data_IF_178434093516
#
_entry.id   IF_178434093516
#
_cell.length_a   1.000
_cell.length_b   1.000
_cell.length_c   1.000
_cell.angle_alpha   90.00
_cell.angle_beta   90.00
_cell.angle_gamma   90.00
#
_symmetry.space_group_name_H-M   'P 1'
#
loop_
_entity.id
_entity.type
_entity.pdbx_description
1 polymer ?
#
# COMPACT_ATOMS: atom_id res chain seq x y z
N UNK A 1 13.13 -1.13 -26.20
CA UNK A 1 12.96 0.55 -25.21
C UNK A 1 13.61 1.23 -24.04
N UNK A 2 14.04 2.42 -24.67
CA UNK A 2 14.56 3.70 -23.50
C UNK A 2 13.03 3.45 -22.59
N UNK A 3 13.19 4.08 -21.37
CA UNK A 3 12.36 4.56 -20.47
C UNK A 3 12.79 5.36 -19.69
N UNK A 4 12.84 6.92 -19.65
CA UNK A 4 13.06 7.99 -18.89
C UNK A 4 11.86 8.28 -18.29
N UNK A 5 12.36 8.54 -16.54
CA UNK A 5 11.61 8.76 -15.85
C UNK A 5 11.93 10.14 -15.18
N UNK A 6 11.11 11.23 -15.30
CA UNK A 6 11.39 12.77 -14.66
C UNK A 6 11.33 12.75 -13.03
N UNK A 7 12.02 12.59 -12.70
CA UNK A 7 11.91 12.58 -10.55
C UNK A 7 12.89 13.89 -10.12
N UNK A 8 13.71 14.82 -10.75
CA UNK A 8 14.24 15.47 -10.71
C UNK A 8 13.84 16.71 -10.20
N UNK A 9 12.35 17.21 -9.87
CA UNK A 9 11.37 18.13 -9.31
C UNK A 9 11.60 18.61 -7.98
N UNK A 10 12.05 19.77 -7.55
CA UNK A 10 11.68 20.35 -6.22
C UNK A 10 10.71 20.03 -5.61
N UNK A 11 9.61 19.88 -5.66
CA UNK A 11 8.16 19.95 -5.20
C UNK A 11 7.78 21.11 -4.16
N UNK A 12 8.23 22.04 -4.13
CA UNK A 12 8.41 23.36 -3.12
C UNK A 12 6.60 23.13 -2.62
N UNK A 13 5.67 22.96 -3.43
CA UNK A 13 3.94 22.77 -2.90
C UNK A 13 3.81 21.67 -1.95
N UNK A 14 4.53 20.56 -1.88
CA UNK A 14 4.62 19.74 -1.12
C UNK A 14 4.84 20.32 0.08
N UNK A 15 5.84 20.74 0.91
CA UNK A 15 5.77 21.40 1.80
C UNK A 15 6.42 20.28 2.83
N UNK A 16 7.33 19.70 2.70
CA UNK A 16 8.12 18.41 2.84
C UNK A 16 9.16 18.35 2.89
N UNK A 17 10.37 17.99 3.58
CA UNK A 17 11.59 17.40 3.61
C UNK A 17 11.79 16.23 2.14
N UNK A 18 10.55 15.37 2.03
CA UNK A 18 10.95 14.26 1.57
C UNK A 18 10.87 14.87 -0.01
N UNK A 19 11.84 14.26 -0.59
CA UNK A 19 11.77 14.49 -2.55
C UNK A 19 9.69 14.00 -2.84
N UNK A 20 9.57 15.27 -3.78
CA UNK A 20 7.85 15.10 -4.16
C UNK A 20 7.76 13.66 -4.81
N UNK A 21 8.23 13.23 -5.45
CA UNK A 21 8.02 11.99 -6.12
C UNK A 21 8.14 10.62 -4.97
N UNK A 22 8.94 10.62 -4.21
CA UNK A 22 9.01 9.52 -2.89
C UNK A 22 7.47 9.52 -1.85
N UNK A 23 7.05 10.86 -2.00
CA UNK A 23 5.37 10.98 -1.36
C UNK A 23 4.90 9.79 -1.54
N UNK A 24 4.08 8.82 -0.05
CA UNK A 24 3.77 8.04 0.01
C UNK A 24 2.30 7.93 -0.94
N UNK A 25 1.82 7.04 -1.96
CA UNK A 25 -0.05 7.24 -2.05
C UNK A 25 0.18 5.64 -1.71
N UNK A 26 -1.14 5.27 -1.06
CA UNK A 26 -0.96 3.70 -0.50
C UNK A 26 0.11 3.16 0.21
N UNK A 27 0.52 3.95 0.53
CA UNK A 27 2.09 3.58 1.52
C UNK A 27 3.19 3.71 1.13
N UNK A 28 3.22 3.75 -0.61
CA UNK A 28 4.03 3.17 -1.45
C UNK A 28 4.82 4.24 -2.01
N UNK A 29 6.00 4.83 -2.29
CA UNK A 29 6.13 6.12 -2.84
C UNK A 29 5.85 6.04 -4.36
N UNK A 30 5.57 7.12 -4.79
CA UNK A 30 5.25 7.43 -5.93
C UNK A 30 5.72 7.24 -7.77
N UNK A 31 7.10 7.06 -7.11
CA UNK A 31 8.02 6.95 -8.16
C UNK A 31 7.97 4.99 -8.05
N UNK A 32 8.09 4.69 -6.89
CA UNK A 32 7.84 2.96 -7.21
C UNK A 32 6.88 2.68 -7.80
N UNK A 33 5.25 3.15 -7.60
CA UNK A 33 4.22 3.04 -8.65
C UNK A 33 4.78 3.06 -10.14
N UNK A 34 5.07 4.50 -10.94
CA UNK A 34 5.41 4.54 -12.00
C UNK A 34 6.49 3.44 -12.64
N UNK A 35 7.54 2.98 -11.61
CA UNK A 35 8.49 2.25 -12.16
C UNK A 35 7.76 0.61 -12.46
N UNK A 36 6.84 0.44 -11.27
CA UNK A 36 6.60 -0.97 -11.95
C UNK A 36 5.78 -0.82 -13.14
N UNK A 37 4.91 0.01 -13.70
CA UNK A 37 3.68 0.30 -14.69
C UNK A 37 4.90 0.31 -15.49
N UNK A 38 6.00 0.65 -15.84
CA UNK A 38 6.94 1.15 -16.55
C UNK A 38 8.14 -0.16 -16.86
N UNK A 39 8.12 -1.07 -15.66
CA UNK A 39 8.58 -2.17 -15.74
C UNK A 39 8.05 -3.12 -16.96
N UNK A 40 6.67 -3.27 -17.20
CA UNK A 40 5.51 -3.79 -18.07
C UNK A 40 5.43 -3.48 -18.86
N UNK A 41 5.80 -2.44 -19.52
CA UNK A 41 5.54 -1.66 -20.84
C UNK A 41 6.16 -2.86 -21.97
N UNK A 42 5.76 -3.16 -22.88
CA UNK A 42 6.34 -3.99 -24.24
C UNK A 42 7.41 -3.31 -24.67
N UNK A 43 9.00 -4.31 -24.68
CA UNK A 43 9.98 -3.99 -25.30
C UNK A 43 10.86 -2.24 -24.15
N UNK A 44 10.40 -2.82 -22.68
CA UNK A 44 11.15 -2.40 -21.92
C UNK A 44 12.14 -2.90 -21.73
N UNK A 45 13.35 -1.83 -22.06
CA UNK A 45 14.50 -2.84 -21.84
C UNK A 45 15.83 -2.17 -20.80
N UNK A 46 15.41 -0.60 -20.74
CA UNK A 46 16.65 0.16 -20.01
C UNK A 46 15.30 1.12 -19.14
N UNK A 47 15.38 1.10 -17.70
CA UNK A 47 15.42 2.25 -16.76
C UNK A 47 15.69 3.35 -16.40
N UNK A 48 15.74 4.50 -17.04
CA UNK A 48 16.44 5.58 -16.45
C UNK A 48 15.71 6.99 -15.65
N UNK A 49 16.18 6.64 -14.45
CA UNK A 49 15.34 7.55 -13.90
C UNK A 49 16.47 9.25 -13.37
N UNK A 50 15.88 10.25 -14.04
CA UNK A 50 16.58 11.10 -13.96
C UNK A 50 15.91 11.73 -12.47
N UNK A 51 17.11 12.10 -11.61
CA UNK A 51 17.28 12.57 -10.14
C UNK A 51 18.03 13.85 -10.27
N UNK A 52 17.44 14.89 -9.39
CA UNK A 52 17.43 16.08 -9.42
C UNK A 52 17.78 16.57 -7.53
N UNK A 53 17.11 17.66 -7.07
CA UNK A 53 16.75 17.87 -5.96
C UNK A 53 16.58 16.34 -5.02
N UNK A 54 17.08 16.05 -3.66
CA UNK A 54 16.96 15.08 -2.99
C UNK A 54 17.51 13.65 -3.60
N UNK A 55 18.39 13.89 -5.07
CA UNK A 55 18.94 12.64 -5.33
C UNK A 55 19.64 11.77 -4.76
N UNK A 56 20.02 11.81 -3.46
CA UNK A 56 20.51 10.91 -2.82
C UNK A 56 19.52 10.32 -1.65
N UNK A 57 18.36 11.06 -1.83
CA UNK A 57 17.15 10.37 -1.11
C UNK A 57 16.18 9.18 -1.74
N UNK A 58 16.19 9.35 -2.95
CA UNK A 58 15.64 8.63 -4.28
C UNK A 58 16.45 7.72 -4.75
N UNK A 59 17.86 7.76 -4.85
CA UNK A 59 18.58 6.89 -4.68
C UNK A 59 18.39 6.09 -3.89
N UNK A 60 18.81 6.03 -2.92
CA UNK A 60 18.47 5.29 -1.28
C UNK A 60 17.63 4.47 -1.62
N UNK A 61 15.91 5.39 -1.75
CA UNK A 61 14.91 4.85 -1.56
C UNK A 61 14.88 3.33 -3.02
N UNK A 62 15.58 2.88 -3.71
CA UNK A 62 15.71 2.22 -5.28
C UNK A 62 16.90 1.49 -4.92
N UNK A 63 17.66 1.38 -3.72
CA UNK A 63 18.91 1.09 -3.88
C UNK A 63 19.15 -0.64 -3.67
N UNK A 64 17.41 -1.25 -3.73
CA UNK A 64 17.85 -2.62 -4.28
C UNK A 64 17.11 -3.39 -5.52
N UNK A 65 17.02 -2.04 -6.63
CA UNK A 65 16.62 -2.32 -7.84
C UNK A 65 17.80 -1.63 -8.64
N UNK A 66 18.66 -3.21 -9.29
CA UNK A 66 19.80 -3.01 -10.09
C UNK A 66 19.25 -3.03 -11.60
N UNK A 67 18.05 -2.79 -12.16
CA UNK A 67 17.51 -2.47 -13.67
C UNK A 67 17.37 -1.30 -13.46
N UNK A 68 17.67 -0.21 -12.65
CA UNK A 68 17.53 1.44 -12.62
C UNK A 68 18.92 2.08 -12.86
N UNK A 69 18.85 2.88 -14.18
CA UNK A 69 20.26 3.56 -14.29
C UNK A 69 19.96 5.36 -13.46
N UNK A 70 20.56 6.13 -13.29
CA UNK A 70 20.37 7.22 -12.72
C UNK A 70 21.08 8.21 -13.79
N UNK A 71 20.49 9.00 -13.92
CA UNK A 71 20.65 10.40 -14.54
C UNK A 71 20.70 11.37 -13.62
N UNK A 72 21.75 12.70 -13.80
CA UNK A 72 21.45 13.67 -12.47
C UNK A 72 21.97 14.85 -12.75
N UNK A 73 20.27 15.58 -13.09
CA UNK A 73 20.08 16.77 -13.33
C UNK A 73 20.63 17.64 -12.07
N UNK A 74 22.03 18.36 -12.33
CA UNK A 74 22.38 18.75 -11.45
C UNK A 74 21.48 20.46 -11.25
N UNK A 75 21.24 21.14 -12.90
CA UNK A 75 20.22 22.09 -12.05
C UNK A 75 18.81 22.13 -13.04
N UNK A 76 18.20 22.29 -12.33
CA UNK A 76 16.48 22.50 -13.15
C UNK A 76 15.94 23.33 -14.05
N UNK A 77 16.64 23.06 -14.81
CA UNK A 77 16.67 23.86 -16.53
C UNK A 77 15.08 23.63 -17.11
N UNK A 78 14.61 22.93 -16.24
CA UNK A 78 13.39 22.56 -17.26
C UNK A 78 13.00 20.71 -17.93
N UNK A 79 11.95 20.41 -17.92
CA UNK A 79 12.05 19.41 -18.90
C UNK A 79 12.52 18.62 -20.26
N UNK A 80 12.93 19.40 -20.92
CA UNK A 80 13.57 19.41 -21.72
C UNK A 80 15.28 18.94 -21.36
N UNK A 81 15.58 20.25 -20.43
CA UNK A 81 17.59 19.92 -20.01
C UNK A 81 17.53 18.20 -19.28
N UNK A 82 16.16 17.97 -18.12
CA UNK A 82 15.83 16.61 -17.46
C UNK A 82 16.14 15.66 -18.80
N UNK A 83 15.60 15.32 -19.55
CA UNK A 83 15.64 14.55 -20.79
C UNK A 83 17.07 14.39 -21.47
N UNK A 84 17.49 15.63 -21.41
CA UNK A 84 19.42 15.41 -21.86
C UNK A 84 20.02 14.96 -21.35
N UNK A 85 19.76 15.01 -20.16
CA UNK A 85 20.66 13.94 -18.85
C UNK A 85 20.81 12.55 -19.36
N UNK A 86 18.97 12.32 -19.75
CA UNK A 86 19.42 10.58 -19.67
C UNK A 86 19.55 10.35 -21.17
N UNK A 87 19.96 10.92 -22.23
CA UNK A 87 20.13 10.62 -23.78
C UNK A 87 21.46 10.16 -23.35
N UNK A 88 22.54 9.97 -22.33
CA UNK A 88 23.49 8.97 -22.41
C UNK A 88 23.56 7.79 -22.19
N UNK A 89 22.67 7.53 -21.51
CA UNK A 89 22.38 6.42 -21.28
C UNK A 89 20.94 5.52 -22.08
N UNK A 90 20.70 5.79 -23.92
CA UNK A 90 19.66 5.78 -24.31
C UNK A 90 20.65 5.10 -25.45
N UNK A 91 19.88 3.93 -25.76
CA UNK A 91 20.31 3.69 -27.10
C UNK A 91 19.54 4.33 -28.52
N UNK A 92 20.23 4.57 -29.76
CA UNK A 92 19.76 5.03 -30.34
C UNK A 92 19.30 4.77 -31.61
N UNK A 93 18.94 3.28 -32.00
CA UNK A 93 18.02 2.79 -32.50
C UNK A 93 16.81 2.60 -31.87
N UNK A 94 16.74 2.89 -30.67
CA UNK A 94 15.31 2.10 -29.66
C UNK A 94 14.52 3.64 -29.59
N UNK A 95 13.18 3.54 -29.35
CA UNK A 95 12.34 4.85 -28.72
C UNK A 95 12.89 5.41 -27.61
N UNK A 96 12.73 5.93 -27.56
CA UNK A 96 12.33 6.74 -25.89
C UNK A 96 10.85 7.12 -25.14
N UNK A 97 10.71 6.00 -24.71
CA UNK A 97 9.24 6.93 -24.01
C UNK A 97 9.85 7.70 -22.57
N UNK A 98 8.67 8.59 -22.32
CA UNK A 98 9.26 9.69 -21.33
C UNK A 98 7.76 9.81 -20.12
N UNK A 99 8.11 9.70 -19.02
CA UNK A 99 7.52 9.39 -17.96
C UNK A 99 7.79 10.56 -16.96
N UNK A 100 6.46 10.32 -16.15
CA UNK A 100 6.63 11.29 -14.94
C UNK A 100 6.60 10.82 -13.76
N UNK A 101 7.74 10.69 -12.71
CA UNK A 101 7.60 10.52 -11.28
C UNK A 101 6.61 10.17 -10.29
N UNK A 102 5.52 11.67 -10.79
CA UNK A 102 4.75 11.94 -9.91
C UNK A 102 3.53 11.68 -10.32
N UNK A 103 3.28 11.06 -11.67
CA UNK A 103 1.95 10.84 -11.95
C UNK A 103 1.99 8.84 -11.75
N UNK A 104 1.55 8.45 -10.80
CA UNK A 104 1.90 7.13 -10.18
C UNK A 104 0.49 6.44 -10.45
N UNK A 105 -0.51 6.63 -11.18
CA UNK A 105 -1.59 6.41 -11.70
C UNK A 105 -1.89 5.90 -12.80
N UNK A 106 -0.67 6.27 -13.77
CA UNK A 106 -0.45 5.89 -15.12
C UNK A 106 -0.77 4.33 -15.17
N UNK A 107 -1.74 3.65 -16.39
CA UNK A 107 -1.73 2.05 -16.01
C UNK A 107 -0.69 1.85 -17.48
N UNK A 108 -0.34 0.26 -17.58
CA UNK A 108 0.43 -0.16 -18.41
C UNK A 108 -0.22 -0.41 -19.76
N UNK A 109 -1.37 -0.45 -20.00
CA UNK A 109 -2.07 -0.57 -21.23
C UNK A 109 -2.27 0.77 -21.76
N UNK A 110 -2.47 1.57 -21.17
CA UNK A 110 -2.48 2.99 -21.82
C UNK A 110 -0.65 3.21 -22.21
N UNK A 111 -0.24 3.06 -21.42
CA UNK A 111 1.21 3.47 -22.02
C UNK A 111 1.58 2.32 -23.39
N UNK A 112 1.42 1.39 -23.49
CA UNK A 112 1.00 -0.22 -24.23
C UNK A 112 0.45 0.38 -25.79
N UNK A 113 -0.93 1.05 -25.42
CA UNK A 113 -1.09 1.75 -26.61
C UNK A 113 -0.93 3.26 -26.99
N UNK A 114 0.17 3.50 -26.48
CA UNK A 114 0.83 5.07 -26.84
C UNK A 114 2.02 4.00 -27.65
N UNK A 115 2.58 3.25 -27.22
CA UNK A 115 4.10 2.54 -27.94
C UNK A 115 2.86 2.22 -28.98
N UNK A 116 2.36 1.77 -28.89
CA UNK A 116 1.63 0.78 -30.76
C UNK A 116 0.96 2.14 -31.81
N UNK A 117 0.91 2.97 -31.39
CA UNK A 117 0.26 4.11 -32.41
C UNK A 117 1.16 5.05 -32.59
N UNK A 118 2.19 4.92 -31.86
CA UNK A 118 3.33 5.53 -32.56
C UNK A 118 4.01 5.15 -32.93
N UNK A 119 4.29 3.73 -33.58
CA UNK A 119 5.37 2.78 -34.39
C UNK A 119 6.39 3.42 -34.31
N UNK A 120 7.24 3.94 -35.36
CA UNK A 120 8.19 4.60 -36.00
C UNK A 120 8.33 6.13 -35.60
N UNK A 121 7.40 6.43 -35.73
CA UNK A 121 7.46 8.47 -35.47
C UNK A 121 7.33 8.30 -34.10
N UNK A 122 6.26 9.71 -33.70
CA UNK A 122 6.07 10.28 -32.32
C UNK A 122 4.74 9.50 -31.86
N UNK A 123 4.94 9.60 -30.51
CA UNK A 123 3.68 9.49 -29.84
C UNK A 123 3.28 10.69 -28.57
N UNK A 124 2.11 10.56 -28.62
CA UNK A 124 1.96 11.75 -27.38
C UNK A 124 0.50 11.45 -27.06
N UNK A 125 0.55 11.02 -25.57
CA UNK A 125 -0.66 10.66 -24.55
C UNK A 125 -1.40 12.13 -24.18
N UNK A 126 -2.67 12.31 -24.94
CA UNK A 126 -2.91 13.40 -24.26
C UNK A 126 -4.52 12.90 -23.54
N UNK A 127 -4.95 13.51 -22.57
CA UNK A 127 -6.41 14.17 -21.91
C UNK A 127 -7.39 15.28 -22.36
N UNK A 128 -8.59 14.99 -22.56
CA UNK A 128 -9.46 15.85 -22.19
C UNK A 128 -9.94 16.47 -20.82
N UNK A 129 -9.69 17.44 -20.70
CA UNK A 129 -10.39 18.40 -18.93
C UNK A 129 -11.33 19.17 -19.29
N UNK A 130 -12.43 18.85 -18.13
CA UNK A 130 -13.18 20.11 -17.89
C UNK A 130 -12.50 21.41 -17.65
N UNK A 131 -11.87 21.75 -17.02
CA UNK A 131 -10.75 22.48 -16.42
C UNK A 131 -9.47 22.43 -17.12
N UNK A 132 -8.81 22.86 -17.95
CA UNK A 132 -7.76 22.41 -18.22
C UNK A 132 -6.32 23.47 -17.76
N UNK A 133 -6.69 24.56 -17.11
CA UNK A 133 -6.22 25.27 -16.38
C UNK A 133 -4.34 24.77 -15.82
N UNK A 134 -2.99 25.26 -16.14
CA UNK A 134 -2.22 24.91 -15.22
C UNK A 134 -1.81 23.61 -16.50
N UNK A 135 -2.01 23.22 -17.84
CA UNK A 135 -1.80 22.20 -18.65
C UNK A 135 -0.85 22.96 -20.05
N UNK A 136 0.09 22.40 -20.44
CA UNK A 136 0.10 22.60 -22.11
C UNK A 136 -1.21 22.34 -22.47
N UNK A 137 -1.72 23.22 -23.51
CA UNK A 137 -2.81 22.89 -24.59
C UNK A 137 -2.31 22.20 -25.56
N UNK A 138 -3.17 20.97 -26.27
CA UNK A 138 -2.41 20.44 -27.20
C UNK A 138 -3.35 21.27 -28.72
N UNK A 139 -2.14 22.07 -29.43
CA UNK A 139 -2.88 22.91 -31.22
C UNK A 139 -2.87 21.99 -32.04
N UNK A 140 -4.25 21.84 -32.80
CA UNK A 140 -4.32 21.15 -33.82
C UNK A 140 -4.34 22.04 -34.92
N UNK A 141 -4.40 21.45 -35.95
CA UNK A 141 -4.57 22.25 -37.69
C UNK A 141 -5.17 20.73 -38.35
N UNK A 142 -6.59 20.80 -39.21
CA UNK A 142 -6.76 19.57 -39.86
C UNK A 142 -6.71 18.45 -39.22
N UNK A 143 -7.12 18.39 -37.79
CA UNK A 143 -6.94 17.66 -37.15
C UNK A 143 -5.76 16.64 -36.55
N UNK A 144 -4.35 17.14 -37.13
CA UNK A 144 -3.10 16.84 -36.76
C UNK A 144 -2.28 17.76 -36.00
N UNK A 145 -1.96 17.10 -34.57
CA UNK A 145 -0.79 17.72 -33.94
C UNK A 145 0.24 18.76 -34.64
N UNK A 146 0.58 20.07 -34.24
CA UNK A 146 1.22 21.10 -34.58
C UNK A 146 2.04 21.28 -33.34
N UNK A 147 1.40 21.72 -32.30
CA UNK A 147 2.42 22.39 -31.37
C UNK A 147 1.65 21.81 -29.84
N UNK A 148 2.31 22.33 -29.16
CA UNK A 148 1.89 22.10 -27.43
C UNK A 148 2.28 23.66 -26.90
N UNK A 149 1.59 24.02 -26.59
CA UNK A 149 1.28 25.63 -26.04
C UNK A 149 1.39 25.49 -24.45
N UNK A 150 1.96 25.82 -23.83
CA UNK A 150 2.05 26.04 -22.16
C UNK A 150 0.65 27.20 -21.98
N UNK A 151 0.69 26.88 -20.61
CA UNK A 151 -0.44 27.71 -20.08
C UNK A 151 -0.05 28.93 -20.19
N UNK A 152 0.99 29.46 -19.85
CA UNK A 152 1.44 30.85 -19.93
C UNK A 152 2.01 31.10 -21.14
N UNK A 153 2.65 30.83 -22.00
CA UNK A 153 2.20 31.37 -23.37
C UNK A 153 1.49 31.16 -24.12
N UNK A 154 0.44 30.74 -23.30
CA UNK A 154 -1.18 30.46 -24.55
C UNK A 154 -1.59 31.68 -24.62
N UNK A 155 -2.37 31.74 -25.73
CA UNK A 155 -3.39 32.65 -26.45
C UNK A 155 -4.83 32.86 -25.30
N UNK A 156 -5.23 33.69 -25.11
CA UNK A 156 -6.91 33.28 -24.56
C UNK A 156 -7.85 32.09 -25.31
N UNK A 157 -7.36 32.40 -26.26
CA UNK A 157 -8.21 31.59 -27.58
C UNK A 157 -7.22 29.71 -27.08
N UNK A 158 -6.01 30.20 -27.06
CA UNK A 158 -5.44 28.66 -27.35
C UNK A 158 -5.82 28.03 -25.14
N UNK A 159 -6.71 28.85 -24.55
CA UNK A 159 -6.55 28.38 -23.17
C UNK A 159 -7.85 28.22 -22.92
N UNK A 160 -8.80 28.04 -24.24
CA UNK A 160 -10.36 27.65 -24.60
C UNK A 160 -9.85 25.86 -24.65
N UNK A 161 -9.14 25.52 -25.10
CA UNK A 161 -8.79 24.29 -25.79
C UNK A 161 -8.38 22.92 -24.55
N UNK A 162 -10.09 22.17 -24.72
CA UNK A 162 -9.65 21.29 -23.24
C UNK A 162 -8.92 20.54 -23.75
N UNK A 163 -7.90 20.31 -24.63
CA UNK A 163 -7.11 18.66 -24.94
C UNK A 163 -5.95 19.29 -24.95
N UNK A 164 -4.96 18.33 -23.52
CA UNK A 164 -3.95 18.87 -22.70
C UNK A 164 -2.69 17.97 -22.96
N UNK A 165 -1.81 18.29 -23.11
CA UNK A 165 -0.49 17.26 -22.69
C UNK A 165 -0.43 16.92 -21.36
N UNK A 166 0.05 15.57 -21.10
CA UNK A 166 -0.06 15.05 -20.07
C UNK A 166 1.47 15.08 -19.73
N UNK A 167 2.68 14.96 -20.87
CA UNK A 167 3.80 14.81 -20.31
C UNK A 167 4.46 13.63 -20.46
N UNK A 168 3.60 12.57 -20.98
CA UNK A 168 4.03 11.30 -21.19
C UNK A 168 3.75 11.18 -22.84
N UNK A 169 4.86 10.54 -23.32
CA UNK A 169 5.65 10.84 -24.81
C UNK A 169 6.50 9.65 -25.36
N UNK A 170 6.36 9.18 -26.31
CA UNK A 170 6.96 8.32 -27.23
C UNK A 170 7.81 9.28 -28.13
N UNK A 171 9.32 9.05 -28.49
CA UNK A 171 9.72 9.91 -28.96
C UNK A 171 10.97 9.08 -29.82
N UNK A 172 11.61 9.24 -30.87
CA UNK A 172 12.80 8.30 -31.91
C UNK A 172 13.80 9.31 -31.31
N UNK A 173 14.93 8.34 -30.85
CA UNK A 173 15.98 8.63 -29.81
C UNK A 173 16.92 9.73 -30.67
N UNK A 174 17.15 8.98 -31.93
CA UNK A 174 18.20 9.42 -32.98
C UNK A 174 17.86 10.87 -32.79
N UNK A 175 16.68 11.20 -33.07
CA UNK A 175 15.71 12.72 -33.37
C UNK A 175 15.70 13.51 -32.32
N UNK A 176 15.33 13.05 -30.95
CA UNK A 176 15.05 13.24 -30.06
C UNK A 176 16.57 13.95 -29.42
N UNK A 177 18.03 13.35 -29.41
CA UNK A 177 19.12 14.29 -29.49
C UNK A 177 19.20 15.48 -30.21
N UNK A 178 19.19 15.35 -31.77
CA UNK A 178 18.84 16.62 -32.01
C UNK A 178 18.31 17.77 -32.01
N UNK A 179 17.14 17.53 -31.60
CA UNK A 179 15.87 18.57 -31.17
C UNK A 179 15.99 18.93 -30.28
N UNK A 180 16.50 18.32 -28.76
CA UNK A 180 17.61 18.51 -27.63
C UNK A 180 18.13 19.71 -27.49
N UNK A 181 19.43 19.17 -28.20
CA UNK A 181 20.81 20.32 -29.01
C UNK A 181 20.07 21.45 -29.55
N UNK A 182 19.03 21.71 -30.00
CA UNK A 182 18.66 22.99 -30.46
C UNK A 182 17.40 23.72 -29.42
N UNK A 183 17.03 23.70 -28.44
CA UNK A 183 16.26 23.71 -27.96
C UNK A 183 16.43 25.15 -27.00
N UNK A 184 15.70 26.13 -26.81
CA UNK A 184 15.51 27.31 -26.36
C UNK A 184 15.23 27.99 -25.06
N UNK A 185 15.46 28.58 -24.60
CA UNK A 185 14.82 28.44 -23.35
C UNK A 185 14.42 30.53 -23.34
N UNK A 186 13.90 30.69 -24.28
CA UNK A 186 13.12 32.11 -24.98
C UNK A 186 11.51 31.90 -24.38
N UNK A 187 10.89 31.62 -23.47
CA UNK A 187 9.76 31.40 -22.59
C UNK A 187 9.97 32.04 -21.60
N UNK A 188 8.06 32.44 -20.83
CA UNK A 188 7.73 32.72 -19.88
C UNK A 188 8.67 32.21 -18.43
N UNK A 189 8.90 31.10 -19.06
CA UNK A 189 10.08 30.53 -17.70
C UNK A 189 11.17 30.68 -17.51
N UNK A 190 11.70 31.06 -18.60
CA UNK A 190 13.50 30.89 -18.83
C UNK A 190 13.93 29.47 -19.11
N UNK A 191 12.75 28.17 -19.11
CA UNK A 191 13.16 26.75 -19.20
C UNK A 191 13.16 26.15 -20.42
N UNK A 192 13.99 25.20 -20.48
CA UNK A 192 13.92 24.39 -21.35
C UNK A 192 12.54 23.24 -22.01
N UNK A 193 11.88 23.73 -22.21
CA UNK A 193 10.22 23.15 -22.67
C UNK A 193 11.13 21.16 -23.52
N UNK A 194 10.74 20.51 -22.74
CA UNK A 194 10.35 19.12 -23.76
C UNK A 194 8.92 19.08 -24.59
N UNK A 195 8.38 19.98 -24.58
CA UNK A 195 6.99 20.44 -25.44
C UNK A 195 7.23 21.13 -26.71
N UNK A 196 8.51 21.58 -26.97
CA UNK A 196 8.74 22.30 -27.97
C UNK A 196 9.71 21.78 -29.18
N UNK A 197 10.01 20.09 -28.32
CA UNK A 197 10.61 19.23 -29.15
C UNK A 197 9.04 18.75 -30.78
N UNK A 198 7.94 18.64 -29.91
CA UNK A 198 6.82 18.29 -31.01
C UNK A 198 6.41 19.44 -31.79
N UNK A 199 6.88 20.63 -31.92
CA UNK A 199 6.71 22.19 -33.13
C UNK A 199 8.05 21.33 -34.11
N UNK A 200 8.94 20.69 -33.81
CA UNK A 200 10.87 20.61 -34.20
C UNK A 200 10.11 19.26 -35.16
N UNK A 201 9.93 18.28 -34.56
CA UNK A 201 8.92 16.94 -35.01
C UNK A 201 8.06 17.01 -36.32
N UNK A 202 7.20 18.41 -36.65
CA UNK A 202 6.53 18.38 -36.98
C UNK A 202 6.85 19.00 -38.04
N UNK A 203 8.08 20.41 -38.16
CA UNK A 203 8.47 21.10 -38.99
C UNK A 203 9.39 19.92 -39.64
N UNK A 204 10.20 18.79 -38.83
CA UNK A 204 10.83 17.41 -39.71
C UNK A 204 9.96 16.45 -40.88
N UNK A 205 8.67 16.80 -41.05
CA UNK A 205 7.90 16.06 -41.27
C UNK A 205 7.59 14.93 -40.37
N UNK A 206 7.37 14.59 -39.27
CA UNK A 206 7.23 13.58 -38.34
C UNK A 206 5.94 13.45 -38.06
N UNK A 207 5.62 12.58 -38.28
CA UNK A 207 3.60 12.93 -37.65
C UNK A 207 4.12 12.14 -36.04
N UNK A 208 2.98 13.03 -35.55
CA UNK A 208 2.70 12.84 -34.14
C UNK A 208 1.09 12.27 -33.60
N UNK A 209 1.45 10.80 -33.35
CA UNK A 209 0.15 10.52 -33.14
C UNK A 209 0.07 10.91 -31.62
N UNK A 210 -1.50 10.21 -31.24
CA UNK A 210 -2.20 10.28 -29.76
C UNK A 210 -2.70 9.31 -30.00
N UNK A 211 -2.47 9.14 -28.13
CA UNK A 211 -2.91 8.01 -27.60
C UNK A 211 -3.90 9.11 -26.47
N UNK A 212 -5.33 8.83 -26.03
CA UNK A 212 -5.97 9.33 -24.73
C UNK A 212 -5.94 8.66 -23.92
N UNK A 213 -5.62 9.21 -22.48
CA UNK A 213 -5.45 8.36 -20.75
C UNK A 213 -7.58 8.29 -21.11
N UNK A 214 -7.38 7.14 -19.94
CA UNK A 214 -8.61 6.50 -19.93
C UNK A 214 -9.40 7.56 -18.84
N UNK A 215 -8.84 7.97 -18.04
CA UNK A 215 -9.43 9.54 -17.01
C UNK A 215 -8.30 9.87 -16.77
N UNK A 216 -8.76 11.10 -16.09
CA UNK A 216 -8.25 12.19 -15.78
C UNK A 216 -7.14 11.92 -14.32
N UNK A 217 -7.60 11.06 -13.70
CA UNK A 217 -6.78 10.67 -12.63
C UNK A 217 -5.75 10.11 -13.20
N UNK A 218 -5.88 8.82 -13.99
CA UNK A 218 -4.62 8.16 -14.46
C UNK A 218 -2.95 8.84 -14.99
N UNK A 219 -3.72 10.05 -15.37
CA UNK A 219 -2.56 11.30 -16.21
C UNK A 219 -2.12 12.42 -14.55
N UNK A 220 -3.01 12.58 -14.03
CA UNK A 220 -2.93 13.81 -12.93
C UNK A 220 -1.14 13.34 -11.85
N UNK A 221 -0.55 14.22 -12.61
CA UNK A 221 0.59 15.13 -11.36
C UNK A 221 0.36 15.13 -10.11
N UNK A 222 0.93 14.63 -8.87
CA UNK A 222 0.95 15.37 -7.86
C UNK A 222 1.78 16.53 -7.26
N UNK A 223 1.16 17.44 -7.24
CA UNK A 223 2.01 18.73 -6.98
C UNK A 223 1.75 19.27 -5.38
N UNK A 224 0.70 18.83 -4.25
CA UNK A 224 0.46 19.29 -3.45
C UNK A 224 -0.22 17.90 -2.79
N UNK A 225 -0.49 18.22 -1.13
CA UNK A 225 -1.32 17.54 -0.21
C UNK A 225 -2.41 17.21 -0.60
N UNK A 226 -2.80 18.31 -1.24
CA UNK A 226 -4.42 18.43 -1.70
C UNK A 226 -4.69 16.97 -3.02
N UNK A 227 -3.95 17.42 -3.88
CA UNK A 227 -3.77 16.69 -4.94
C UNK A 227 -3.46 15.65 -4.53
N UNK A 228 -2.54 14.94 -3.33
CA UNK A 228 -2.28 13.32 -3.18
C UNK A 228 -3.31 13.09 -2.52
N UNK A 229 -3.88 13.51 -1.70
CA UNK A 229 -4.93 13.10 -0.79
C UNK A 229 -6.39 13.24 -1.59
N UNK A 230 -6.59 13.15 -2.31
CA UNK A 230 -7.31 13.00 -4.04
C UNK A 230 -7.28 12.24 -4.40
N UNK A 231 -6.23 11.93 -5.06
CA UNK A 231 -5.43 10.47 -5.99
C UNK A 231 -5.21 9.10 -5.08
N UNK A 232 -5.38 9.53 -3.50
CA UNK A 232 -5.32 8.44 -2.82
C UNK A 232 -6.79 7.64 -2.71
N UNK A 233 -7.81 8.83 -2.95
CA UNK A 233 -8.94 8.21 -2.97
C UNK A 233 -9.39 7.93 -4.34
N UNK A 234 -8.64 7.95 -5.43
CA UNK A 234 -8.85 7.56 -6.76
C UNK A 234 -8.35 6.36 -6.59
N UNK A 235 -7.08 6.18 -6.00
CA UNK A 235 -6.39 4.77 -6.26
C UNK A 235 -7.34 3.56 -5.57
N UNK A 236 -7.86 4.21 -4.14
CA UNK A 236 -8.51 2.96 -3.18
C UNK A 236 -9.91 2.69 -4.38
N UNK A 237 -10.55 3.86 -4.74
CA UNK A 237 -11.63 3.50 -5.46
C UNK A 237 -11.17 2.71 -6.90
N UNK A 238 -10.43 2.72 -7.52
CA UNK A 238 -9.73 1.36 -8.15
C UNK A 238 -9.41 0.47 -7.74
N UNK A 239 -8.73 0.17 -6.44
CA UNK A 239 -8.68 -1.03 -5.65
C UNK A 239 -10.14 -1.86 -5.24
N UNK A 240 -11.22 -1.00 -4.85
CA UNK A 240 -12.42 -1.35 -4.69
C UNK A 240 -13.42 -1.97 -5.68
N UNK A 241 -13.14 -1.14 -7.02
CA UNK A 241 -14.05 -1.53 -8.28
C UNK A 241 -12.86 -2.66 -8.97
N UNK A 242 -11.98 -2.79 -8.68
CA UNK A 242 -11.06 -4.21 -9.28
C UNK A 242 -11.81 -5.47 -7.85
N UNK A 243 -11.85 -5.47 -6.90
CA UNK A 243 -12.34 -6.14 -5.88
C UNK A 243 -13.76 -6.23 -6.34
N UNK A 244 -14.62 -5.54 -6.49
CA UNK A 244 -16.30 -5.75 -6.83
C UNK A 244 -16.04 -6.66 -8.14
N UNK A 245 -15.29 -6.42 -9.28
CA UNK A 245 -15.36 -7.23 -10.36
C UNK A 245 -14.92 -8.83 -10.27
N UNK A 246 -13.54 -8.84 -9.13
CA UNK A 246 -13.68 -10.25 -8.88
C UNK A 246 -14.61 -11.02 -8.08
N UNK A 247 -16.03 -10.19 -8.03
CA UNK A 247 -16.98 -10.86 -6.81
C UNK A 247 -16.83 -10.42 -5.39
N UNK A 248 -16.22 -9.64 -4.81
CA UNK A 248 -16.00 -9.41 -3.36
C UNK A 248 -17.24 -8.54 -3.28
N UNK A 249 -17.72 -8.75 -2.41
CA UNK A 249 -18.78 -8.43 -1.93
C UNK A 249 -18.28 -6.59 -0.98
N UNK A 250 -18.47 -5.16 -1.43
CA UNK A 250 -17.82 -4.41 -0.64
C UNK A 250 -19.36 -3.57 0.07
N UNK A 251 -19.28 -3.50 1.52
CA UNK A 251 -20.85 -2.66 1.89
C UNK A 251 -20.69 -0.79 1.48
N UNK A 252 -19.23 -0.49 1.57
CA UNK A 252 -19.24 0.85 1.14
C UNK A 252 -17.77 0.61 0.47
N UNK A 253 -17.99 0.91 -1.23
CA UNK A 253 -16.50 1.00 -1.73
C UNK A 253 -15.50 2.29 -1.15
N UNK A 254 -16.02 3.35 -1.10
CA UNK A 254 -15.49 4.16 -0.93
C UNK A 254 -15.16 4.19 0.52
N UNK A 255 -14.97 3.32 1.40
CA UNK A 255 -14.90 3.77 2.45
C UNK A 255 -13.71 2.08 2.63
N UNK A 256 -13.05 1.49 1.90
CA UNK A 256 -11.70 0.44 2.55
C UNK A 256 -10.38 1.00 1.81
N UNK A 257 -9.26 0.33 2.61
CA UNK A 257 -8.10 1.10 2.33
C UNK A 257 -7.22 0.17 1.91
N UNK A 258 -6.79 -0.72 0.87
CA UNK A 258 -5.85 -1.33 0.04
C UNK A 258 -4.39 -0.52 0.61
N UNK A 259 -3.71 -0.66 0.94
CA UNK A 259 -2.30 -0.43 0.74
C UNK A 259 -0.77 -1.35 0.94
N UNK A 260 -1.21 -2.33 -0.07
CA UNK A 260 0.00 -3.46 -0.24
C UNK A 260 -1.33 -4.38 -1.35
N UNK A 261 -1.26 -5.75 -1.25
CA UNK A 261 -1.67 -6.79 -2.03
C UNK A 261 -3.17 -7.16 -1.12
N UNK A 262 -4.18 -7.19 -2.04
CA UNK A 262 -5.04 -8.03 -0.90
C UNK A 262 -5.43 -8.84 -2.30
N UNK A 263 -5.17 -10.47 -1.49
CA UNK A 263 -6.13 -11.23 -2.54
C UNK A 263 -7.47 -11.56 -2.08
N UNK A 264 -8.45 -12.01 -2.61
CA UNK A 264 -9.80 -12.61 -2.30
C UNK A 264 -10.04 -13.29 -2.78
N UNK A 265 -10.41 -15.15 -2.33
CA UNK A 265 -11.17 -15.76 -2.46
C UNK A 265 -12.72 -15.65 -3.29
N UNK A 266 -13.68 -16.25 -3.38
CA UNK A 266 -14.78 -16.71 -3.60
C UNK A 266 -15.72 -15.91 -2.59
N UNK A 267 -16.63 -15.19 -3.01
CA UNK A 267 -17.79 -14.59 -1.68
C UNK A 267 -17.55 -14.08 -0.20
N UNK A 268 -16.17 -13.30 -0.35
CA UNK A 268 -16.04 -12.13 0.46
C UNK A 268 -16.54 -11.77 0.55
N UNK A 269 -16.87 -11.12 1.93
CA UNK A 269 -17.97 -9.65 2.55
C UNK A 269 -16.84 -9.01 3.24
N UNK A 270 -16.86 -7.88 3.05
CA UNK A 270 -15.71 -6.73 3.34
C UNK A 270 -16.77 -5.43 4.21
N UNK A 271 -16.54 -5.46 5.58
CA UNK A 271 -17.55 -4.37 5.92
C UNK A 271 -16.56 -2.79 5.91
N UNK A 272 -17.25 -1.37 6.40
CA UNK A 272 -16.46 -0.07 6.03
C UNK A 272 -15.50 -0.12 7.14
N UNK A 273 -14.52 0.96 6.48
CA UNK A 273 -13.58 1.55 7.09
C UNK A 273 -12.46 0.26 7.48
N UNK A 274 -12.04 -1.04 6.80
CA UNK A 274 -10.96 -1.80 6.70
C UNK A 274 -10.20 -1.53 6.27
N UNK A 275 -8.68 -1.85 6.75
CA UNK A 275 -7.67 -1.48 5.77
C UNK A 275 -6.37 -2.94 6.01
N UNK A 276 -5.81 -2.96 4.95
CA UNK A 276 -5.28 -3.51 4.58
C UNK A 276 -3.92 -3.35 3.96
N UNK A 277 -2.72 -3.63 4.45
CA UNK A 277 -1.44 -3.60 4.87
C UNK A 277 -0.21 -4.46 4.47
N UNK A 278 0.40 -4.92 3.43
CA UNK A 278 1.72 -5.41 3.08
C UNK A 278 0.42 -6.39 2.40
N UNK A 279 0.85 -8.01 2.40
CA UNK A 279 0.30 -9.04 1.92
C UNK A 279 -0.86 -9.74 3.08
N UNK A 280 -2.20 -9.19 2.13
CA UNK A 280 -3.33 -9.77 3.20
C UNK A 280 -3.96 -11.20 2.16
N UNK A 281 -4.46 -12.32 2.40
CA UNK A 281 -5.44 -13.37 2.20
C UNK A 281 -6.27 -13.12 2.65
N UNK A 282 -7.52 -13.62 1.78
CA UNK A 282 -8.97 -13.48 2.63
C UNK A 282 -9.23 -15.17 1.90
N UNK A 283 -9.54 -16.09 2.42
CA UNK A 283 -10.04 -17.36 1.29
C UNK A 283 -11.65 -17.37 1.25
N UNK A 284 -11.82 -18.26 0.48
CA UNK A 284 -13.54 -18.48 0.52
C UNK A 284 -14.51 -18.13 1.72
N UNK A 285 -15.52 -17.40 1.24
CA UNK A 285 -16.47 -17.46 2.71
C UNK A 285 -16.25 -16.23 3.68
N UNK A 286 -15.29 -15.63 3.49
CA UNK A 286 -14.31 -14.69 5.08
C UNK A 286 -15.54 -13.63 4.93
N UNK A 287 -15.78 -13.54 6.67
CA UNK A 287 -16.81 -11.78 6.91
C UNK A 287 -15.94 -11.14 7.33
N UNK A 288 -15.51 -10.12 7.26
CA UNK A 288 -14.69 -8.83 7.84
C UNK A 288 -15.46 -7.93 7.93
N UNK A 289 -15.71 -7.79 9.04
CA UNK A 289 -16.70 -6.44 10.10
C UNK A 289 -15.92 -5.53 10.00
N UNK A 290 -16.75 -4.29 10.12
CA UNK A 290 -15.90 -2.82 10.13
C UNK A 290 -15.19 -2.07 11.13
N UNK A 291 -13.81 -1.84 10.26
CA UNK A 291 -12.55 -0.91 10.82
C UNK A 291 -11.95 -2.31 11.48
N UNK A 292 -11.74 -2.61 11.16
CA UNK A 292 -10.87 -4.19 10.87
C UNK A 292 -9.11 -3.65 10.43
N UNK A 293 -8.01 -3.54 10.88
CA UNK A 293 -6.77 -3.59 10.45
C UNK A 293 -6.39 -4.59 10.20
N UNK A 294 -5.74 -5.07 9.01
CA UNK A 294 -5.10 -6.88 8.94
C UNK A 294 -3.37 -6.34 7.62
N UNK A 295 -2.81 -6.33 8.69
CA UNK A 295 -1.36 -6.48 8.24
C UNK A 295 -0.41 -7.63 8.18
N UNK A 296 -0.24 -8.45 6.74
CA UNK A 296 0.49 -9.12 6.62
C UNK A 296 0.03 -10.71 7.21
N UNK A 297 -1.30 -10.69 6.55
CA UNK A 297 -2.13 -12.16 7.32
C UNK A 297 -2.78 -12.71 5.98
N UNK A 298 -3.05 -13.73 6.48
CA UNK A 298 -3.42 -15.08 5.74
C UNK A 298 -4.49 -15.76 6.88
N UNK A 299 -6.07 -15.26 6.13
CA UNK A 299 -7.34 -16.00 6.95
C UNK A 299 -7.90 -17.12 6.01
N UNK A 300 -8.39 -18.11 6.56
CA UNK A 300 -9.01 -19.61 6.14
C UNK A 300 -10.31 -19.42 5.92
N UNK A 301 -10.74 -20.27 5.25
CA UNK A 301 -11.68 -20.13 4.67
C UNK A 301 -13.27 -20.47 5.59
N UNK A 302 -14.39 -19.45 5.42
CA UNK A 302 -15.44 -19.60 6.34
C UNK A 302 -15.04 -18.78 7.45
N UNK A 303 -14.46 -17.99 7.68
CA UNK A 303 -13.71 -17.31 9.08
C UNK A 303 -14.58 -15.72 8.91
N UNK A 304 -15.31 -15.68 10.14
CA UNK A 304 -16.11 -14.44 10.56
C UNK A 304 -15.09 -13.94 11.19
N UNK A 305 -14.78 -12.34 11.56
CA UNK A 305 -14.19 -11.25 11.72
C UNK A 305 -14.69 -10.60 12.43
N UNK A 306 -14.96 -10.34 13.48
CA UNK A 306 -15.72 -9.04 13.99
C UNK A 306 -15.52 -8.10 14.33
N UNK A 307 -15.85 -6.70 14.21
CA UNK A 307 -15.77 -5.22 13.88
C UNK A 307 -14.82 -4.87 14.63
N UNK A 308 -14.02 -4.14 14.80
CA UNK A 308 -12.49 -3.92 15.47
C UNK A 308 -11.41 -4.23 15.69
N UNK A 309 -11.17 -5.38 15.15
CA UNK A 309 -9.46 -6.38 14.88
C UNK A 309 -8.65 -5.32 14.67
N UNK A 310 -7.25 -6.02 15.31
CA UNK A 310 -6.37 -5.55 14.57
C UNK A 310 -5.17 -6.91 14.26
N UNK A 311 -5.06 -7.21 12.99
CA UNK A 311 -3.92 -8.74 13.26
C UNK A 311 -2.95 -7.87 12.27
N UNK A 312 -1.46 -8.56 12.70
CA UNK A 312 -0.54 -8.29 12.08
C UNK A 312 0.22 -9.52 12.18
N UNK A 313 0.71 -10.17 11.05
CA UNK A 313 1.57 -11.17 11.10
C UNK A 313 1.31 -12.92 11.38
N UNK A 314 -0.45 -12.66 11.61
CA UNK A 314 -0.78 -13.78 11.50
C UNK A 314 -1.20 -14.81 10.68
N UNK A 315 -1.32 -16.19 10.63
CA UNK A 315 -2.25 -17.13 9.97
C UNK A 315 -3.26 -17.94 11.15
N UNK A 316 -4.65 -17.47 10.32
CA UNK A 316 -5.43 -18.59 10.44
C UNK A 316 -6.21 -19.06 9.79
N UNK A 317 -6.58 -20.67 10.51
CA UNK A 317 -7.23 -21.57 10.29
C UNK A 317 -8.51 -21.26 9.48
N UNK A 318 -9.26 -22.15 8.86
CA UNK A 318 -10.52 -22.36 8.24
C UNK A 318 -11.54 -22.41 9.85
N UNK A 319 -12.63 -21.98 9.37
CA UNK A 319 -14.10 -21.44 10.36
C UNK A 319 -13.78 -20.70 11.31
N UNK A 320 -12.75 -20.13 11.49
CA UNK A 320 -12.43 -19.43 12.69
C UNK A 320 -13.42 -18.24 13.07
N UNK A 321 -13.68 -17.80 14.49
CA UNK A 321 -14.62 -16.42 14.38
C UNK A 321 -13.89 -15.48 15.74
N UNK A 322 -13.71 -14.46 15.11
CA UNK A 322 -12.79 -13.84 15.94
C UNK A 322 -13.02 -12.08 16.15
N UNK A 323 -12.90 -11.78 17.31
CA UNK A 323 -13.58 -10.06 18.21
C UNK A 323 -14.44 -10.48 18.41
N UNK A 324 -15.41 -9.36 18.59
CA UNK A 324 -14.95 -7.99 18.33
C UNK A 324 -13.60 -7.24 19.26
N UNK A 325 -12.66 -6.39 18.72
CA UNK A 325 -11.34 -6.14 19.52
C UNK A 325 -10.16 -7.01 19.78
N UNK A 326 -10.12 -8.14 19.05
CA UNK A 326 -9.40 -9.05 19.28
C UNK A 326 -8.28 -8.03 18.43
N UNK A 327 -6.91 -9.06 19.14
CA UNK A 327 -5.40 -8.58 18.26
C UNK A 327 -4.48 -9.99 18.45
N UNK A 328 -4.12 -9.70 17.10
CA UNK A 328 -3.28 -10.53 16.64
C UNK A 328 -1.80 -10.29 16.51
N UNK A 329 -1.06 -10.78 16.80
CA UNK A 329 0.39 -9.83 16.42
C UNK A 329 1.63 -11.16 16.15
N UNK A 330 2.32 -10.70 15.66
CA UNK A 330 3.60 -11.35 14.45
C UNK A 330 3.82 -12.70 15.37
N UNK A 331 3.74 -13.96 14.29
CA UNK A 331 3.78 -15.12 14.66
C UNK A 331 2.83 -15.86 15.53
N UNK A 332 1.35 -14.87 15.57
CA UNK A 332 0.80 -16.23 15.95
C UNK A 332 -0.26 -16.81 15.01
N UNK A 333 -0.68 -18.01 14.83
CA UNK A 333 -1.19 -19.34 14.60
C UNK A 333 -1.94 -19.73 15.20
N UNK A 334 -3.31 -19.46 14.18
CA UNK A 334 -4.94 -20.39 14.81
C UNK A 334 -5.13 -21.37 14.13
N UNK A 335 -5.09 -22.48 14.59
CA UNK A 335 -5.81 -23.59 13.86
C UNK A 335 -7.43 -23.89 13.59
N UNK A 336 -8.19 -24.56 12.84
CA UNK A 336 -9.41 -24.60 12.55
C UNK A 336 -10.20 -24.59 13.34
N UNK A 337 -11.32 -23.77 13.55
CA UNK A 337 -13.23 -23.54 14.65
C UNK A 337 -12.00 -22.71 15.92
N UNK A 338 -11.18 -21.78 15.90
CA UNK A 338 -11.09 -21.55 17.23
C UNK A 338 -11.78 -19.75 17.26
N UNK A 339 -11.75 -20.01 18.65
CA UNK A 339 -12.64 -18.93 18.70
C UNK A 339 -11.70 -17.95 19.79
N UNK A 340 -11.79 -16.51 19.13
CA UNK A 340 -11.12 -15.60 19.75
C UNK A 340 -11.80 -14.84 20.16
N UNK A 341 -12.19 -14.54 21.26
CA UNK A 341 -13.48 -13.15 21.63
C UNK A 341 -12.60 -11.69 22.04
N UNK A 342 -13.53 -11.12 22.76
CA UNK A 342 -13.16 -9.31 22.76
C UNK A 342 -12.13 -9.15 23.28
N UNK A 343 -11.45 -8.33 23.63
CA UNK A 343 -10.73 -7.76 24.43
C UNK A 343 -9.18 -8.65 24.87
N UNK A 344 -9.18 -10.01 23.97
CA UNK A 344 -7.82 -10.45 23.85
C UNK A 344 -6.60 -10.66 22.60
N UNK A 345 -5.70 -10.58 23.40
CA UNK A 345 -4.39 -10.59 22.76
C UNK A 345 -3.53 -11.64 22.85
N UNK A 346 -3.40 -12.35 21.26
CA UNK A 346 -2.39 -13.29 21.07
C UNK A 346 -0.74 -13.37 20.56
N UNK A 347 0.22 -13.65 20.87
CA UNK A 347 1.86 -13.24 20.44
C UNK A 347 2.16 -14.43 20.33
N UNK A 348 3.14 -14.85 19.26
CA UNK A 348 4.02 -15.68 18.97
C UNK A 348 3.95 -16.94 19.59
N UNK A 349 2.53 -17.28 19.31
CA UNK A 349 1.76 -18.58 20.05
C UNK A 349 1.06 -19.46 19.01
N UNK A 350 0.75 -20.72 19.33
CA UNK A 350 -0.52 -21.47 18.42
C UNK A 350 -1.40 -21.67 19.40
N UNK A 351 -2.26 -21.64 18.51
CA UNK A 351 -3.92 -22.15 19.30
C UNK A 351 -4.36 -23.27 18.55
N UNK A 352 -4.34 -24.71 19.18
CA UNK A 352 -5.18 -25.76 18.60
C UNK A 352 -6.45 -25.75 17.56
N UNK A 353 -6.82 -26.60 17.55
CA UNK A 353 -8.54 -26.64 16.60
C UNK A 353 -9.31 -26.47 17.91
N UNK A 354 -10.72 -26.05 17.40
CA UNK A 354 -11.42 -25.55 18.37
C UNK A 354 -11.13 -25.23 19.80
N UNK A 355 -10.08 -24.57 19.83
CA UNK A 355 -9.88 -23.97 20.99
C UNK A 355 -9.82 -22.89 21.49
N UNK A 356 -10.48 -21.91 22.35
CA UNK A 356 -11.31 -21.02 22.68
C UNK A 356 -10.60 -20.18 24.25
N UNK A 357 -10.46 -18.64 23.43
CA UNK A 357 -10.15 -17.61 24.20
C UNK A 357 -10.88 -16.02 24.16
N UNK A 358 -12.04 -16.14 24.81
CA UNK A 358 -13.11 -15.49 24.73
C UNK A 358 -13.11 -14.45 25.44
N UNK A 359 -12.70 -14.02 26.32
CA UNK A 359 -12.61 -12.57 27.30
C UNK A 359 -11.20 -12.48 28.54
N UNK A 360 -10.69 -11.11 27.88
CA UNK A 360 -10.05 -10.58 28.44
C UNK A 360 -8.23 -11.02 29.02
N UNK A 361 -8.12 -11.83 27.78
CA UNK A 361 -7.06 -12.58 28.70
C UNK A 361 -5.70 -12.47 26.96
N UNK A 362 -4.58 -12.50 28.27
CA UNK A 362 -3.01 -12.38 26.97
C UNK A 362 -2.51 -13.70 27.12
N UNK A 363 -1.98 -14.46 25.71
CA UNK A 363 -1.53 -15.62 25.58
C UNK A 363 -0.58 -15.54 24.55
N UNK A 364 1.04 -15.32 25.34
CA UNK A 364 2.42 -15.17 24.77
C UNK A 364 2.74 -16.18 24.51
N UNK A 365 3.81 -16.16 23.65
CA UNK A 365 4.65 -17.49 23.53
C UNK A 365 4.49 -18.54 24.04
N UNK A 366 3.27 -19.01 23.48
CA UNK A 366 2.30 -20.14 23.98
C UNK A 366 2.40 -21.27 23.41
N UNK A 367 2.24 -22.95 23.23
CA UNK A 367 1.87 -23.64 22.70
C UNK A 367 0.69 -24.47 23.20
N UNK A 368 -0.50 -24.50 22.18
CA UNK A 368 -1.78 -24.67 22.80
C UNK A 368 -2.31 -25.53 22.10
N UNK A 369 -2.58 -26.58 22.52
CA UNK A 369 -3.25 -27.77 22.05
C UNK A 369 -4.97 -27.57 21.59
N UNK A 370 -5.72 -28.43 21.40
CA UNK A 370 -6.67 -28.65 20.23
C UNK A 370 -7.79 -28.41 21.89
N UNK A 371 -8.94 -27.89 21.78
CA UNK A 371 -9.93 -27.90 22.61
C UNK A 371 -10.08 -27.63 24.21
N UNK A 372 -8.97 -26.49 23.80
CA UNK A 372 -8.85 -25.91 25.36
C UNK A 372 -9.97 -24.67 25.65
N UNK A 373 -10.17 -24.72 26.47
CA UNK A 373 -11.38 -23.45 26.94
C UNK A 373 -10.46 -22.56 27.99
N UNK A 374 -10.04 -21.48 27.62
CA UNK A 374 -9.65 -20.65 28.67
C UNK A 374 -10.42 -19.86 29.09
N UNK A 375 -10.08 -19.56 30.68
CA UNK A 375 -11.29 -18.20 31.36
C UNK A 375 -11.02 -16.85 31.26
N UNK A 376 -11.83 -16.10 31.29
CA UNK A 376 -11.72 -14.61 31.80
C UNK A 376 -10.76 -14.32 32.09
N UNK A 377 -9.94 -13.37 31.70
CA UNK A 377 -8.69 -12.37 32.18
C UNK A 377 -7.72 -13.87 32.87
N UNK A 378 -7.09 -14.76 31.79
CA UNK A 378 -6.05 -15.98 32.05
C UNK A 378 -5.07 -14.91 31.76
N UNK A 379 -3.71 -14.93 32.10
CA UNK A 379 -2.66 -14.22 31.28
C UNK A 379 -1.41 -15.30 31.54
N UNK A 380 -0.55 -15.46 29.99
CA UNK A 380 0.75 -16.02 30.04
C UNK A 380 1.49 -15.09 30.57
N UNK A 381 2.07 -15.24 31.71
CA UNK A 381 3.32 -14.38 32.39
C UNK A 381 4.60 -15.02 32.01
N UNK A 382 5.16 -14.05 30.60
CA UNK A 382 5.83 -14.90 29.77
C UNK A 382 6.99 -14.12 29.92
N UNK A 383 7.45 -13.19 30.61
CA UNK A 383 8.61 -11.95 30.30
C UNK A 383 8.77 -12.18 32.28
N UNK A 384 9.97 -12.47 32.67
CA UNK A 384 10.80 -12.32 33.72
C UNK A 384 11.26 -10.48 34.18
N UNK A 385 11.41 -9.85 32.94
CA UNK A 385 12.13 -8.68 32.83
C UNK A 385 13.43 -8.43 31.72
N UNK A 386 13.78 -9.75 31.55
CA UNK A 386 14.79 -9.72 30.71
C UNK A 386 14.54 -10.65 29.53
N UNK A 387 14.54 -11.98 30.15
CA UNK A 387 13.92 -13.21 29.24
C UNK A 387 12.06 -13.72 29.07
N UNK A 388 12.31 -14.12 27.97
CA UNK A 388 11.33 -14.82 27.67
C UNK A 388 10.56 -16.37 27.91
N UNK A 389 9.84 -16.80 28.55
CA UNK A 389 9.48 -17.89 28.14
C UNK A 389 8.14 -18.77 27.71
N UNK A 390 8.03 -19.94 27.11
CA UNK A 390 7.26 -20.44 27.33
C UNK A 390 6.40 -21.20 27.97
N UNK A 391 4.98 -21.14 27.90
CA UNK A 391 3.95 -21.89 28.58
C UNK A 391 3.40 -23.05 27.24
N UNK A 392 3.57 -24.16 27.91
CA UNK A 392 2.78 -25.30 27.14
C UNK A 392 1.65 -25.90 27.55
N UNK A 393 -0.10 -26.18 26.99
CA UNK A 393 -1.18 -26.36 27.45
C UNK A 393 -1.64 -27.32 26.25
N UNK A 394 -1.68 -28.60 26.96
CA UNK A 394 -2.19 -30.18 26.42
C UNK A 394 -3.53 -29.57 25.72
N UNK A 395 -4.14 -30.75 24.95
CA UNK A 395 -5.07 -30.63 24.64
C UNK A 395 -6.57 -31.02 25.65
N UNK A 396 -7.37 -30.80 25.44
CA UNK A 396 -9.00 -30.45 26.40
C UNK A 396 -8.63 -29.89 27.71
N UNK A 397 -7.65 -29.10 28.04
CA UNK A 397 -7.51 -28.35 29.10
C UNK A 397 -8.64 -27.40 29.60
N UNK A 398 -9.04 -27.23 30.35
CA UNK A 398 -10.06 -26.28 31.06
C UNK A 398 -9.37 -25.10 32.02
N UNK A 399 -9.13 -24.05 31.74
CA UNK A 399 -9.19 -22.82 32.28
C UNK A 399 -10.42 -22.09 32.97
N UNK A 400 -10.00 -21.96 34.78
CA UNK A 400 -11.09 -21.28 35.15
C UNK A 400 -10.73 -19.75 34.79
N UNK A 401 -11.53 -18.88 35.15
CA UNK A 401 -11.28 -17.00 35.67
C UNK A 401 -10.16 -16.96 36.04
N UNK A 402 -9.47 -15.77 35.81
CA UNK A 402 -8.43 -14.82 36.30
C UNK A 402 -7.07 -16.24 36.99
N UNK A 403 -6.83 -16.75 35.72
CA UNK A 403 -5.61 -17.88 36.17
C UNK A 403 -4.70 -17.23 35.12
N UNK A 404 -3.57 -17.07 36.33
CA UNK A 404 -2.21 -16.63 35.56
C UNK A 404 -1.35 -17.90 35.63
N UNK A 405 -0.28 -17.86 34.62
CA UNK A 405 0.56 -19.17 34.32
C UNK A 405 1.43 -18.18 34.27
N UNK A 406 2.62 -18.88 35.34
CA UNK A 406 4.14 -17.98 35.53
C UNK A 406 5.14 -19.23 34.36
N UNK A 407 5.60 -18.80 33.49
CA UNK A 407 6.17 -19.38 32.45
C UNK A 407 7.59 -19.49 32.63
N UNK A 408 8.42 -20.83 32.86
CA UNK A 408 8.03 -21.87 32.09
C UNK A 408 6.97 -22.76 32.63
N UNK A 409 5.75 -22.83 32.22
CA UNK A 409 4.88 -24.26 33.00
C UNK A 409 4.31 -25.10 31.86
N UNK A 410 4.06 -26.19 32.15
CA UNK A 410 3.27 -27.20 31.28
C UNK A 410 1.67 -27.17 31.91
N UNK A 411 0.84 -27.63 31.03
CA UNK A 411 -0.72 -28.26 31.61
C UNK A 411 -0.76 -29.27 30.76
N UNK A 412 -0.53 -30.43 31.35
CA UNK A 412 -1.31 -31.81 30.89
C UNK A 412 -2.47 -31.65 29.82
N UNK A 413 -2.85 -32.43 29.55
CA UNK A 413 -4.10 -32.66 28.83
C UNK A 413 -5.51 -33.11 29.97
N UNK A 414 -6.34 -32.74 29.32
CA UNK A 414 -7.61 -32.72 30.12
C UNK A 414 -7.83 -31.83 31.91
N UNK A 415 -6.35 -31.50 31.56
CA UNK A 415 -5.85 -30.89 33.49
C UNK A 415 -7.17 -29.32 33.50
N UNK A 416 -7.46 -29.31 34.84
CA UNK A 416 -8.54 -28.10 34.74
C UNK A 416 -8.16 -27.21 36.04
N UNK A 417 -7.57 -25.99 35.63
CA UNK A 417 -6.99 -25.11 36.57
C UNK A 417 -8.48 -24.07 37.32
N UNK A 418 -8.63 -24.35 38.57
CA UNK A 418 -9.80 -23.46 39.04
C UNK A 418 -8.95 -22.02 38.92
N UNK A 419 -10.37 -20.97 38.99
CA UNK A 419 -10.46 -19.68 39.25
C UNK A 419 -9.48 -18.96 39.99
N UNK A 420 -9.12 -17.98 39.20
CA UNK A 420 -7.78 -17.13 40.66
C UNK A 420 -6.97 -18.35 40.98
N UNK A 421 -6.22 -19.34 40.21
CA UNK A 421 -5.34 -20.01 40.08
C UNK A 421 -3.72 -19.04 39.42
N UNK A 422 -2.66 -18.90 40.75
CA UNK A 422 -1.54 -18.60 40.34
C UNK A 422 -0.66 -19.60 40.15
N UNK A 423 -0.65 -19.96 38.24
CA UNK A 423 0.44 -21.81 38.20
C UNK A 423 1.66 -21.02 38.27
N UNK A 424 2.63 -21.75 38.96
CA UNK A 424 3.98 -21.42 39.56
C UNK A 424 4.96 -22.73 39.22
N UNK A 425 4.00 -24.09 38.70
CA UNK A 425 4.78 -25.08 38.77
C UNK A 425 3.44 -26.02 37.58
N UNK A 426 3.73 -27.48 37.24
CA UNK A 426 2.94 -27.72 35.80
C UNK A 426 1.94 -28.30 36.86
N UNK A 427 0.83 -27.86 35.96
CA UNK A 427 -0.47 -29.03 36.39
C UNK A 427 -0.26 -30.61 35.25
N UNK A 428 -0.64 -31.63 36.67
CA UNK A 428 -0.92 -32.63 35.63
C UNK A 428 -1.66 -32.74 34.80
N UNK A 429 -1.67 -33.92 33.72
CA UNK A 429 -2.29 -34.82 33.24
C UNK A 429 -4.10 -34.70 33.98
N UNK A 430 -5.27 -34.24 33.26
CA UNK A 430 -6.36 -34.64 34.10
C UNK A 430 -7.00 -34.43 35.38
N UNK A 431 -6.01 -33.87 36.19
CA UNK A 431 -6.30 -33.18 37.76
C UNK A 431 -6.48 -31.82 37.75
N UNK A 432 -7.19 -31.65 39.01
CA UNK A 432 -7.77 -30.30 39.28
C UNK A 432 -6.42 -29.53 40.27
N UNK A 433 -6.27 -28.40 39.54
CA UNK A 433 -5.12 -27.40 39.85
C UNK A 433 -5.70 -26.24 40.49
N UNK A 434 -5.45 -26.21 41.93
CA UNK A 434 -5.87 -24.42 42.55
C UNK A 434 -5.20 -23.99 43.34
N UNK A 435 -4.86 -23.31 43.28
CA UNK A 435 -3.79 -21.90 43.86
C UNK A 435 -4.15 -20.90 44.35
N UNK A 436 -5.25 -21.00 45.49
CA UNK A 436 -5.54 -20.09 46.20
C UNK A 436 -5.66 -19.65 47.74
N UNK A 437 -5.71 -18.17 48.10
CA UNK A 437 -5.80 -17.76 49.63
C UNK A 437 -6.86 -18.40 50.30
N UNK A 438 -6.82 -18.91 51.45
CA UNK A 438 -7.87 -19.14 52.29
C UNK A 438 -9.28 -17.88 52.16
N UNK A 439 -10.40 -18.02 52.16
CA UNK A 439 -11.22 -16.87 52.16
C UNK A 439 -11.03 -16.21 53.71
N UNK A 440 -11.19 -15.34 54.12
CA UNK A 440 -11.35 -14.46 55.75
C UNK A 440 -11.97 -13.72 55.59
N UNK A 441 -13.49 -13.97 56.36
CA UNK A 441 -14.15 -12.92 56.85
C UNK A 441 -14.04 -12.08 57.94
N UNK A 442 -14.12 -10.95 57.63
CA UNK A 442 -13.94 -9.97 58.99
C UNK A 442 -15.07 -9.38 59.55
N UNK A 443 -16.12 -10.03 60.46
CA UNK A 443 -17.26 -9.38 61.38
C UNK A 443 -16.94 -8.42 62.28
N UNK A 444 -18.06 -7.27 61.64
CA UNK A 444 -18.24 -6.03 62.15
C UNK A 444 -17.44 -5.06 61.66
N UNK A 445 -16.58 -5.65 60.26
CA UNK A 445 -15.27 -4.00 59.46
C UNK A 445 -16.78 -3.29 59.14
N UNK A 446 -16.75 -2.31 59.19
CA UNK A 446 -16.91 -1.06 58.78
C UNK A 446 -16.21 -0.31 57.83
N UNK A 447 -16.88 0.08 56.46
CA UNK A 447 -16.42 1.26 55.95
C UNK A 447 -16.13 2.52 55.54
N UNK A 448 -14.62 2.55 55.56
CA UNK A 448 -14.32 4.33 55.70
C UNK A 448 -15.10 5.08 55.26
N UNK A 449 -15.48 6.21 55.97
CA UNK A 449 -16.50 7.27 54.99
C UNK A 449 -15.59 8.84 55.08
N UNK A 450 -15.47 9.00 54.12
CA UNK A 450 -15.30 10.58 54.17
C UNK A 450 -15.78 12.00 55.44
N UNK A 451 -15.06 12.26 56.46
CA UNK A 451 -15.31 13.06 57.09
C UNK A 451 -15.61 14.26 55.87
N UNK A 452 -16.48 15.02 56.28
CA UNK A 452 -16.94 16.01 55.85
C UNK A 452 -16.31 17.62 56.72
#
# INVERSE_FOLDING_TARGET
MNIVILAAGMGKRMRSQLPKVLQPLAKKPMLHHVLEKARKVEGADRLIVVVGHGADVVKASLADQDDVTFALQAQQLGTGHAVMQALEHCEDDEPTLVLLGDVPLIETETLNRLVEVSGDEMGLLTVKLPNPKGYGRIVRMDGEVRAIVEEKDATDEQRQIDEVNTGIMVLPTRKLKQWLGSLKNNNAQGEYYLTDVIAMAVADGIKVHTAFAQCAAEVEGVNSKVQLAALERAYQMQQAQRLLEQGVTLIDPARIDVRGELVCGQDVEIDVGCIFEGKVVLHDGVKLGAHCVLKDVEVGEGCVILPFCHFEGAVVGQKGRLGPYSRLRPGTTLADETHIGNFVEIKKSVVGHGSKVNHLSYIGDTDMGSRVNIGAGTITCNYDGVNKFRTTIGDDAFFGSDTQLIAPVTVGNGATLGAGTTLTKDAPEGELTLSRARQVTISGWKRPVKNK
#
